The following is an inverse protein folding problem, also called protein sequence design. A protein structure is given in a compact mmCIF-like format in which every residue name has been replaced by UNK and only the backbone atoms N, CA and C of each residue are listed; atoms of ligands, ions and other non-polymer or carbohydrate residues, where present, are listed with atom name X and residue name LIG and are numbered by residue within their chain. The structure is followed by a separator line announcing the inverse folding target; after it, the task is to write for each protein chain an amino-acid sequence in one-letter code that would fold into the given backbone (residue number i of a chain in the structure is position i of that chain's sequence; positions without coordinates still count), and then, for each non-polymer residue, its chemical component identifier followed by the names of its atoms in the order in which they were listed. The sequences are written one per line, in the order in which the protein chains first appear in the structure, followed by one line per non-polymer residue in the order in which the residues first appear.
data_IF_112231594233
#
_entry.id   IF_112231594233
#
_cell.length_a   1.000
_cell.length_b   1.000
_cell.length_c   1.000
_cell.angle_alpha   90.00
_cell.angle_beta   90.00
_cell.angle_gamma   90.00
#
_symmetry.space_group_name_H-M   'P 1'
#
loop_
_entity.id
_entity.type
_entity.pdbx_description
1 polymer ?
#
# COMPACT_ATOMS: atom_id res chain seq x y z
N UNK A 1 -5.59 -37.91 -2.79
CA UNK A 1 -6.48 -37.17 -2.68
C UNK A 1 -6.05 -35.92 -1.67
N UNK A 2 -6.86 -35.14 -1.89
CA UNK A 2 -6.72 -33.91 -1.23
C UNK A 2 -7.96 -33.58 0.00
N UNK A 3 -6.97 -33.13 1.03
CA UNK A 3 -7.73 -33.56 2.08
C UNK A 3 -8.94 -32.57 2.47
N UNK A 4 -10.32 -33.01 2.82
CA UNK A 4 -11.68 -31.90 3.19
C UNK A 4 -11.28 -30.65 3.78
N UNK A 5 -11.51 -29.77 3.34
CA UNK A 5 -11.03 -28.02 3.68
C UNK A 5 -12.25 -28.38 5.43
N UNK A 6 -11.76 -27.72 6.29
CA UNK A 6 -12.41 -28.23 7.73
C UNK A 6 -13.68 -26.84 7.38
N UNK A 7 -14.69 -27.23 8.28
CA UNK A 7 -16.29 -27.18 8.12
C UNK A 7 -16.46 -25.78 8.13
N UNK A 8 -15.94 -25.24 9.27
CA UNK A 8 -16.27 -23.54 9.06
C UNK A 8 -15.38 -22.74 7.94
N UNK A 9 -14.86 -23.29 6.98
CA UNK A 9 -14.58 -22.70 5.82
C UNK A 9 -15.52 -22.89 4.62
N UNK A 10 -15.99 -24.62 4.73
CA UNK A 10 -17.22 -24.22 3.67
C UNK A 10 -18.47 -23.81 4.04
N UNK A 11 -18.63 -23.38 5.53
CA UNK A 11 -19.52 -22.34 5.92
C UNK A 11 -19.44 -20.67 5.27
N UNK A 12 -18.21 -20.06 5.47
CA UNK A 12 -17.94 -18.72 5.32
C UNK A 12 -18.16 -18.98 3.36
N UNK A 13 -17.60 -19.46 2.57
CA UNK A 13 -17.48 -19.87 1.08
C UNK A 13 -19.16 -19.81 0.87
N UNK A 14 -19.96 -20.67 1.57
CA UNK A 14 -21.59 -20.87 1.46
C UNK A 14 -22.15 -19.23 1.17
N UNK A 15 -21.86 -18.47 2.78
CA UNK A 15 -22.45 -17.50 2.68
C UNK A 15 -21.62 -16.25 1.87
N UNK A 16 -20.53 -16.44 1.42
CA UNK A 16 -20.42 -15.56 0.58
C UNK A 16 -20.57 -15.31 -0.70
N UNK A 17 -21.34 -16.66 -1.44
CA UNK A 17 -21.75 -16.98 -2.66
C UNK A 17 -22.86 -16.30 -2.39
N UNK A 18 -23.63 -16.69 -1.02
CA UNK A 18 -25.31 -15.91 -1.21
C UNK A 18 -25.14 -14.26 -1.30
N UNK A 19 -24.23 -14.04 -0.90
CA UNK A 19 -23.63 -12.30 -0.69
C UNK A 19 -24.11 -11.86 -1.96
N UNK A 20 -22.76 -12.97 -2.30
CA UNK A 20 -22.42 -12.49 -4.20
C UNK A 20 -24.44 -12.62 -4.72
N UNK A 21 -24.56 -13.68 -4.80
CA UNK A 21 -26.12 -13.61 -5.53
C UNK A 21 -27.17 -12.56 -5.29
N UNK A 22 -26.93 -12.22 -4.15
CA UNK A 22 -27.92 -10.77 -3.71
C UNK A 22 -27.88 -9.34 -4.51
N UNK A 23 -26.12 -9.05 -4.51
CA UNK A 23 -25.98 -8.20 -5.28
C UNK A 23 -25.35 -8.55 -6.95
N UNK A 24 -25.96 -9.72 -8.00
CA UNK A 24 -25.89 -10.12 -8.43
C UNK A 24 -27.16 -9.54 -9.17
N UNK A 25 -28.43 -10.08 -8.43
CA UNK A 25 -29.55 -9.83 -8.53
C UNK A 25 -30.56 -8.23 -8.73
N UNK A 26 -29.09 -7.25 -8.07
CA UNK A 26 -29.21 -5.71 -7.99
C UNK A 26 -28.24 -5.15 -9.15
N UNK A 27 -27.67 -6.35 -10.00
CA UNK A 27 -26.27 -5.34 -10.95
C UNK A 27 -26.49 -4.14 -12.35
N UNK A 28 -28.51 -5.00 -12.47
CA UNK A 28 -28.80 -4.04 -13.36
C UNK A 28 -30.08 -2.65 -12.82
N UNK A 29 -29.73 -2.46 -12.13
CA UNK A 29 -30.86 -1.38 -11.92
C UNK A 29 -29.97 0.12 -12.35
N UNK A 30 -30.75 0.64 -13.33
CA UNK A 30 -30.56 1.63 -14.19
C UNK A 30 -31.06 3.21 -13.15
N UNK A 31 -31.91 3.11 -12.05
CA UNK A 31 -32.88 4.17 -11.31
C UNK A 31 -31.27 4.94 -10.63
N UNK A 32 -30.88 5.92 -10.61
CA UNK A 32 -29.55 6.39 -9.70
C UNK A 32 -30.78 6.57 -8.14
N UNK A 33 -31.98 6.87 -8.00
CA UNK A 33 -32.36 7.04 -6.81
C UNK A 33 -32.56 5.53 -6.36
N UNK A 34 -33.11 4.66 -6.96
CA UNK A 34 -33.10 3.64 -6.50
C UNK A 34 -31.48 2.44 -5.79
N UNK A 35 -31.17 3.19 -7.07
CA UNK A 35 -29.21 2.35 -6.93
C UNK A 35 -28.56 2.84 -5.44
N UNK A 36 -28.57 4.40 -4.83
CA UNK A 36 -28.23 4.83 -3.62
C UNK A 36 -29.12 4.43 -3.08
N UNK A 37 -30.15 3.98 -2.64
CA UNK A 37 -30.86 3.63 -1.51
C UNK A 37 -30.48 1.93 -1.20
N UNK A 38 -29.85 1.65 -2.56
CA UNK A 38 -29.70 0.09 -2.17
C UNK A 38 -28.22 0.23 -1.82
N UNK A 39 -27.61 1.03 -1.83
CA UNK A 39 -26.09 1.12 -1.30
C UNK A 39 -26.30 1.59 -0.11
N UNK A 40 -27.38 2.56 0.60
CA UNK A 40 -27.44 3.08 1.66
C UNK A 40 -27.98 2.09 2.56
N UNK A 41 -28.56 1.38 2.09
CA UNK A 41 -29.81 0.34 2.89
C UNK A 41 -28.75 -0.91 3.41
N UNK A 42 -27.47 -1.52 2.37
CA UNK A 42 -26.35 -2.12 2.22
C UNK A 42 -25.55 -2.04 3.40
N UNK A 43 -25.38 -0.31 3.07
CA UNK A 43 -23.97 -0.07 4.54
C UNK A 43 -24.70 -0.48 5.82
N UNK A 44 -25.97 0.17 5.70
CA UNK A 44 -26.59 0.04 7.43
C UNK A 44 -26.44 -1.73 7.91
N UNK A 45 -26.93 -2.19 6.64
CA UNK A 45 -26.85 -3.84 7.04
C UNK A 45 -24.92 -4.38 7.17
N UNK A 46 -24.11 -3.72 6.95
CA UNK A 46 -23.12 -3.91 7.04
C UNK A 46 -22.55 -3.50 8.19
N UNK A 47 -22.89 -2.00 8.71
CA UNK A 47 -22.97 -1.63 10.15
C UNK A 47 -23.43 -2.51 11.09
N UNK A 48 -24.01 -3.11 11.03
CA UNK A 48 -25.34 -4.00 12.16
C UNK A 48 -24.06 -5.11 12.43
N UNK A 49 -23.89 -5.59 11.30
CA UNK A 49 -23.52 -6.91 11.19
C UNK A 49 -21.93 -7.64 11.26
N UNK A 50 -20.84 -6.19 10.99
CA UNK A 50 -19.43 -6.41 10.93
C UNK A 50 -18.89 -6.86 12.27
N UNK A 51 -17.47 -7.53 11.99
CA UNK A 51 -16.78 -8.37 12.88
C UNK A 51 -16.66 -6.66 13.88
N UNK A 52 -16.66 -6.56 15.54
CA UNK A 52 -16.06 -5.92 16.58
C UNK A 52 -14.49 -5.31 16.09
N UNK A 53 -13.77 -6.59 15.55
CA UNK A 53 -12.39 -6.77 15.37
C UNK A 53 -12.30 -7.40 14.18
N UNK A 54 -12.40 -6.97 12.98
CA UNK A 54 -12.20 -7.69 11.73
C UNK A 54 -10.45 -8.49 11.53
N UNK A 55 -10.66 -9.14 10.90
CA UNK A 55 -9.42 -9.59 10.30
C UNK A 55 -8.72 -8.64 9.42
N UNK A 56 -7.31 -8.22 9.72
CA UNK A 56 -6.43 -7.67 9.25
C UNK A 56 -5.52 -8.25 9.10
N UNK A 57 -4.50 -7.69 7.58
CA UNK A 57 -3.40 -8.39 7.00
C UNK A 57 -2.11 -8.00 8.03
N UNK A 58 -1.29 -8.93 8.45
CA UNK A 58 -0.72 -8.16 9.90
C UNK A 58 0.04 -6.87 9.39
N UNK A 59 0.52 -6.84 7.67
CA UNK A 59 1.53 -5.55 7.47
C UNK A 59 0.52 -4.32 7.08
N UNK A 60 -0.74 -4.32 6.76
CA UNK A 60 -1.93 -3.66 6.61
C UNK A 60 -1.99 -2.65 7.49
N UNK A 61 -2.04 -1.20 7.96
CA UNK A 61 -2.68 -0.54 8.41
C UNK A 61 -3.64 -1.08 9.97
N UNK A 62 -3.28 -0.98 11.34
CA UNK A 62 -3.95 -1.45 12.34
C UNK A 62 -3.82 -2.98 12.12
N UNK A 63 -2.89 -3.57 11.37
CA UNK A 63 -2.51 -5.16 11.31
C UNK A 63 -1.35 -5.21 12.80
N UNK A 64 -0.87 -6.22 13.28
CA UNK A 64 0.36 -6.79 14.16
C UNK A 64 1.47 -6.65 13.81
N UNK A 65 1.80 -6.57 12.48
CA UNK A 65 2.85 -6.16 12.19
C UNK A 65 2.78 -4.96 11.53
N UNK A 66 2.11 -4.12 11.49
CA UNK A 66 1.74 -2.73 10.69
C UNK A 66 2.89 -1.41 11.35
N UNK A 67 3.69 -1.11 10.24
CA UNK A 67 5.31 -0.76 10.03
C UNK A 67 6.34 -1.12 11.50
N UNK A 68 6.62 -2.71 11.62
CA UNK A 68 7.47 -3.06 11.91
C UNK A 68 8.54 -2.55 11.75
N UNK A 69 8.63 -2.57 9.74
CA UNK A 69 10.00 -2.59 9.07
C UNK A 69 10.02 -1.23 8.00
N UNK A 70 8.75 -0.21 8.27
CA UNK A 70 8.98 0.67 7.22
C UNK A 70 10.02 2.03 7.69
N UNK A 71 10.69 1.94 9.05
CA UNK A 71 11.64 2.51 9.42
C UNK A 71 13.33 2.03 8.20
N UNK A 72 13.00 2.84 7.65
CA UNK A 72 14.58 3.69 6.40
C UNK A 72 14.51 4.99 6.69
N UNK A 73 16.04 4.62 6.79
CA UNK A 73 16.90 5.53 6.61
C UNK A 73 16.96 6.30 6.02
N UNK A 74 16.98 7.40 5.58
CA UNK A 74 16.79 7.90 3.85
C UNK A 74 18.35 8.54 3.70
N UNK A 75 18.80 8.16 2.18
CA UNK A 75 20.11 7.46 1.49
C UNK A 75 21.07 8.48 1.63
N UNK A 76 20.79 9.65 2.12
CA UNK A 76 21.43 10.89 2.00
C UNK A 76 22.22 11.15 3.27
N UNK A 77 21.63 9.94 4.36
CA UNK A 77 22.25 9.69 5.81
C UNK A 77 24.29 9.33 5.20
N UNK A 78 24.34 8.67 4.20
CA UNK A 78 25.63 7.78 3.91
C UNK A 78 26.63 8.96 3.52
N UNK A 79 26.55 10.22 3.03
CA UNK A 79 27.32 11.45 3.10
C UNK A 79 27.66 11.61 3.93
N UNK A 80 27.22 11.88 5.05
CA UNK A 80 27.47 11.97 6.33
C UNK A 80 28.77 11.50 7.03
N UNK A 81 28.85 9.86 6.26
CA UNK A 81 29.60 8.91 6.99
C UNK A 81 31.04 9.65 7.05
N UNK A 82 32.06 9.47 7.88
CA UNK A 82 33.91 9.29 7.85
C UNK A 82 34.70 8.66 6.61
N UNK A 83 35.39 9.77 6.33
CA UNK A 83 35.72 8.96 5.27
C UNK A 83 36.73 7.57 5.04
N UNK A 84 36.73 7.07 6.78
CA UNK A 84 37.44 5.88 7.05
C UNK A 84 36.13 4.51 7.09
N UNK A 85 35.34 5.16 7.19
CA UNK A 85 33.94 4.63 7.53
C UNK A 85 33.45 4.05 6.38
N UNK A 86 33.30 4.67 5.10
CA UNK A 86 33.26 4.54 3.21
C UNK A 86 34.61 4.00 2.65
N UNK A 87 35.43 3.34 3.18
CA UNK A 87 36.71 3.06 3.10
C UNK A 87 36.28 1.69 3.11
N UNK A 88 35.15 1.31 4.14
CA UNK A 88 35.05 -0.39 4.59
C UNK A 88 34.13 -0.24 3.28
N UNK A 89 33.80 0.33 1.92
CA UNK A 89 32.29 -0.35 0.92
C UNK A 89 33.18 0.13 -0.02
N UNK A 90 34.21 0.43 -0.58
CA UNK A 90 34.54 1.00 -1.60
C UNK A 90 33.60 0.73 -3.32
N UNK A 91 33.36 -0.22 -3.38
CA UNK A 91 32.44 -0.62 -4.44
C UNK A 91 31.30 -0.38 -4.80
N UNK A 92 30.55 -0.05 -3.00
CA UNK A 92 28.64 1.00 -2.94
C UNK A 92 29.54 2.07 -2.97
N UNK A 93 30.19 2.74 -2.74
CA UNK A 93 29.77 4.23 -2.36
C UNK A 93 30.69 4.59 -4.12
N UNK A 94 31.69 4.04 -4.88
CA UNK A 94 32.00 4.24 -6.19
C UNK A 94 30.78 4.15 -7.32
N UNK A 95 30.03 2.73 -6.76
CA UNK A 95 29.04 3.02 -7.37
C UNK A 95 27.54 4.05 -6.85
N UNK A 96 27.55 4.85 -6.13
CA UNK A 96 26.76 5.92 -5.78
C UNK A 96 27.16 7.24 -6.28
N UNK A 97 28.24 7.35 -6.03
CA UNK A 97 28.73 8.28 -6.94
C UNK A 97 28.43 8.79 -8.50
N UNK A 98 28.54 7.50 -9.07
CA UNK A 98 27.82 7.16 -10.39
C UNK A 98 26.42 7.80 -10.34
N UNK A 99 25.70 6.83 -9.66
CA UNK A 99 23.82 7.68 -9.46
C UNK A 99 23.53 8.61 -9.07
N UNK A 100 24.47 9.29 -8.23
CA UNK A 100 24.44 10.99 -7.65
C UNK A 100 24.34 11.46 -8.89
N UNK A 101 25.65 11.62 -9.53
CA UNK A 101 25.76 12.23 -10.92
C UNK A 101 24.53 12.10 -11.96
N UNK A 102 24.42 10.57 -12.46
CA UNK A 102 22.96 10.33 -13.01
C UNK A 102 21.73 11.12 -12.48
N UNK A 103 21.30 10.84 -11.66
CA UNK A 103 20.03 11.42 -10.52
C UNK A 103 20.32 13.52 -11.23
N UNK A 104 21.65 14.17 -10.85
CA UNK A 104 21.80 15.23 -11.35
C UNK A 104 21.43 16.01 -12.56
N UNK A 105 21.78 14.68 -13.50
CA UNK A 105 21.82 15.01 -15.25
C UNK A 105 20.41 14.60 -15.75
N UNK A 106 19.82 13.59 -15.03
CA UNK A 106 17.86 13.81 -15.25
C UNK A 106 17.59 14.58 -14.69
N UNK A 107 17.32 15.46 -13.49
CA UNK A 107 16.70 16.15 -13.01
C UNK A 107 17.11 17.82 -13.67
N UNK A 108 18.38 17.55 -13.80
CA UNK A 108 18.57 19.25 -14.92
C UNK A 108 17.69 19.20 -16.60
N UNK A 109 17.67 17.70 -17.42
CA UNK A 109 17.72 17.33 -18.24
C UNK A 109 15.64 17.71 -18.07
N UNK A 110 15.06 17.36 -16.98
CA UNK A 110 13.41 17.13 -17.04
C UNK A 110 13.08 18.73 -16.33
N UNK A 111 14.15 19.67 -15.78
CA UNK A 111 13.65 20.70 -14.98
C UNK A 111 14.09 21.92 -15.34
N UNK A 112 15.41 21.76 -15.99
CA UNK A 112 16.43 22.77 -16.63
C UNK A 112 17.36 22.82 -15.84
N UNK A 113 18.23 23.82 -15.74
CA UNK A 113 19.16 24.44 -14.74
C UNK A 113 18.50 25.50 -13.43
N UNK A 114 18.66 25.00 -11.66
CA UNK A 114 18.37 25.81 -10.69
C UNK A 114 18.62 27.31 -11.38
N UNK A 115 17.66 28.34 -11.68
CA UNK A 115 18.28 29.80 -11.17
C UNK A 115 19.46 30.40 -10.52
N UNK A 116 20.18 31.36 -10.82
CA UNK A 116 21.10 31.28 -9.81
C UNK A 116 20.26 31.79 -8.51
N UNK A 117 20.48 31.01 -7.10
CA UNK A 117 20.12 31.65 -5.31
C UNK A 117 20.18 33.57 -6.12
N UNK A 118 19.23 34.01 -5.79
CA UNK A 118 18.67 35.35 -5.98
C UNK A 118 19.32 35.68 -4.21
N UNK A 119 20.05 35.35 -3.76
CA UNK A 119 20.25 35.41 -2.49
C UNK A 119 19.64 36.94 -1.47
N UNK A 120 18.61 36.11 -0.94
CA UNK A 120 17.52 36.83 -0.06
C UNK A 120 18.06 35.80 1.35
#
# INVERSE_FOLDING_TARGET
MAKPLPPAYLRTKFEAVQLRARFDQNKNVTDPVKAKKLVEDGWAELQKNKAAFPFLYPTSPGGVAYERHDYHSPDYLLDLWHPVEKLQYPDYFALREKRKAEFIERWKARYGEPEPDSGH
#
